data_IF_719922621885
#
_entry.id   IF_719922621885
#
_cell.length_a   1.000
_cell.length_b   1.000
_cell.length_c   1.000
_cell.angle_alpha   90.00
_cell.angle_beta   90.00
_cell.angle_gamma   90.00
#
_symmetry.space_group_name_H-M   'P 1'
#
loop_
_entity.id
_entity.type
_entity.pdbx_description
1 polymer ?
#
# COMPACT_ATOMS: atom_id res chain seq x y z
N UNK A 1 -7.31 -11.66 0.41
CA UNK A 1 -6.54 -12.55 -1.26
C UNK A 1 -5.87 -14.07 -0.37
N UNK A 2 -4.88 -14.23 0.15
CA UNK A 2 -4.29 -15.87 0.07
C UNK A 2 -5.10 -16.27 1.70
N UNK A 3 -5.88 -15.91 2.22
CA UNK A 3 -6.52 -16.49 3.19
C UNK A 3 -7.67 -17.23 2.27
N UNK A 4 -8.38 -16.13 1.61
CA UNK A 4 -9.72 -16.64 0.56
C UNK A 4 -9.24 -17.20 -0.33
N UNK A 5 -7.96 -17.64 -1.03
CA UNK A 5 -7.93 -18.64 -1.54
C UNK A 5 -7.21 -20.10 -0.80
N UNK A 6 -7.34 -19.88 0.57
CA UNK A 6 -7.11 -20.89 1.63
C UNK A 6 -5.47 -21.28 1.05
N UNK A 7 -4.77 -20.23 0.88
CA UNK A 7 -3.06 -20.51 0.57
C UNK A 7 -2.20 -20.48 1.38
N UNK A 8 -0.99 -21.45 1.82
CA UNK A 8 -0.22 -21.48 3.01
C UNK A 8 0.62 -20.49 2.55
N UNK A 9 1.10 -19.36 3.46
CA UNK A 9 1.90 -18.25 3.65
C UNK A 9 2.85 -18.06 4.81
N UNK A 10 4.17 -17.99 4.62
CA UNK A 10 4.89 -17.17 5.18
C UNK A 10 4.46 -15.37 5.48
N UNK A 11 4.67 -14.98 6.58
CA UNK A 11 4.49 -13.37 6.57
C UNK A 11 5.69 -13.11 6.75
N UNK A 12 6.77 -12.21 6.34
CA UNK A 12 7.83 -11.56 6.74
C UNK A 12 7.09 -9.85 6.91
N UNK A 13 7.65 -9.65 7.94
CA UNK A 13 7.66 -8.39 8.41
C UNK A 13 8.58 -7.21 8.12
N UNK A 14 8.45 -6.23 7.58
CA UNK A 14 9.54 -5.35 7.03
C UNK A 14 9.52 -3.89 8.02
N UNK A 15 10.88 -3.46 8.39
CA UNK A 15 10.92 -2.11 9.09
C UNK A 15 10.13 -1.22 8.08
N UNK A 16 9.20 -0.80 8.62
CA UNK A 16 8.77 1.02 7.93
C UNK A 16 10.10 1.96 7.90
N UNK A 17 10.01 2.24 6.75
CA UNK A 17 10.96 3.60 6.22
C UNK A 17 12.18 2.46 5.55
N UNK A 18 12.58 1.20 5.82
CA UNK A 18 13.61 0.85 5.99
C UNK A 18 13.39 -0.18 4.71
N UNK A 19 12.09 -0.65 4.44
CA UNK A 19 11.31 -1.57 3.21
C UNK A 19 11.87 -1.54 2.09
N UNK A 20 12.70 -0.67 1.33
CA UNK A 20 13.34 -0.94 0.08
C UNK A 20 14.66 -1.35 0.31
N UNK A 21 15.67 -1.19 1.22
CA UNK A 21 16.63 -1.93 0.80
C UNK A 21 16.38 -3.54 1.57
N UNK A 22 15.49 -3.56 2.51
CA UNK A 22 15.13 -5.02 2.40
C UNK A 22 14.40 -6.04 2.12
N UNK A 23 13.57 -5.27 1.01
CA UNK A 23 12.64 -5.87 -0.62
C UNK A 23 14.05 -6.31 -1.39
N UNK A 24 14.74 -5.07 -1.80
CA UNK A 24 16.27 -5.33 -2.38
C UNK A 24 17.11 -6.72 -1.94
N UNK A 25 17.57 -6.91 -0.64
CA UNK A 25 17.69 -7.56 -0.34
C UNK A 25 17.57 -8.97 -0.49
N UNK A 26 15.92 -8.92 -0.48
CA UNK A 26 15.14 -10.11 -0.64
C UNK A 26 15.19 -10.55 -2.02
N UNK A 27 15.55 -9.87 -2.88
CA UNK A 27 15.58 -9.93 -4.26
C UNK A 27 14.30 -9.39 -4.98
N UNK A 28 13.92 -8.12 -4.65
CA UNK A 28 12.79 -7.53 -5.32
C UNK A 28 13.14 -6.50 -6.02
N UNK A 29 12.74 -5.73 -6.77
CA UNK A 29 13.02 -5.09 -7.85
C UNK A 29 12.78 -3.26 -7.68
N UNK A 30 11.72 -3.30 -6.95
CA UNK A 30 10.73 -2.13 -6.67
C UNK A 30 11.10 -1.85 -5.16
N UNK A 31 10.43 -1.31 -4.75
CA UNK A 31 10.34 -0.28 -3.17
C UNK A 31 9.17 -0.67 -2.57
N UNK A 32 8.06 -0.97 -3.39
CA UNK A 32 6.54 -0.58 -2.74
C UNK A 32 6.46 -2.29 -1.88
N UNK A 33 5.11 -2.54 -0.92
CA UNK A 33 4.96 -3.37 -0.42
C UNK A 33 3.67 -3.38 -0.68
N UNK A 34 2.50 -4.48 -0.73
CA UNK A 34 2.61 -5.63 -0.08
C UNK A 34 3.82 -6.18 -1.65
N UNK A 35 4.48 -7.00 -1.31
CA UNK A 35 5.10 -7.77 -1.86
C UNK A 35 5.40 -9.45 -1.85
N UNK A 36 5.39 -10.39 -2.75
CA UNK A 36 5.34 -12.10 -2.80
C UNK A 36 5.99 -12.54 -3.61
N UNK A 37 6.93 -13.88 -2.71
CA UNK A 37 7.56 -14.49 -3.51
C UNK A 37 6.77 -15.74 -3.90
N UNK A 38 6.58 -16.26 -4.78
CA UNK A 38 5.86 -17.43 -5.28
C UNK A 38 6.57 -18.83 -5.23
N UNK A 39 5.68 -20.09 -5.03
CA UNK A 39 6.62 -20.62 -5.02
C UNK A 39 7.29 -21.70 -6.17
N UNK A 40 6.94 -21.29 -7.12
CA UNK A 40 8.21 -21.04 -8.39
C UNK A 40 9.13 -20.47 -8.76
N UNK A 41 9.26 -19.56 -7.70
CA UNK A 41 10.47 -18.56 -7.30
C UNK A 41 9.81 -16.88 -7.82
N UNK A 42 8.92 -16.88 -8.66
CA UNK A 42 8.82 -15.06 -9.18
C UNK A 42 8.38 -14.50 -7.90
N UNK A 43 8.51 -12.99 -8.13
CA UNK A 43 8.80 -12.16 -7.05
C UNK A 43 7.86 -11.32 -7.69
N UNK A 44 6.60 -10.69 -7.17
CA UNK A 44 5.66 -10.10 -7.78
C UNK A 44 5.58 -8.90 -6.15
N UNK A 45 5.04 -7.59 -6.78
CA UNK A 45 4.71 -6.44 -6.29
C UNK A 45 3.64 -5.43 -6.32
N UNK A 46 3.00 -5.01 -5.61
CA UNK A 46 1.62 -4.77 -5.30
C UNK A 46 0.66 -5.27 -5.63
N UNK A 47 -0.34 -4.91 -5.09
CA UNK A 47 -1.90 -5.29 -4.44
C UNK A 47 -2.62 -6.40 -5.88
N UNK A 48 -2.63 -5.51 -7.04
CA UNK A 48 -3.53 -5.81 -8.26
C UNK A 48 -2.47 -6.84 -8.51
N UNK A 49 -1.10 -6.87 -9.28
CA UNK A 49 -0.24 -7.60 -9.59
C UNK A 49 -0.28 -9.14 -8.61
N UNK A 50 -0.22 -9.02 -7.68
CA UNK A 50 -0.48 -9.92 -6.22
C UNK A 50 -1.61 -10.64 -6.52
N UNK A 51 -2.94 -9.88 -7.06
CA UNK A 51 -4.26 -10.70 -6.99
C UNK A 51 -4.52 -11.36 -8.46
N UNK A 52 -3.34 -10.85 -9.72
CA UNK A 52 -3.40 -11.43 -11.09
C UNK A 52 -2.57 -12.71 -10.95
N UNK A 53 -1.14 -12.81 -10.32
CA UNK A 53 -0.80 -13.98 -10.19
C UNK A 53 -1.23 -15.10 -9.08
N UNK A 54 -1.80 -14.82 -8.36
CA UNK A 54 -2.80 -15.50 -7.13
C UNK A 54 -3.89 -16.60 -8.36
N UNK A 55 -4.24 -15.53 -9.27
CA UNK A 55 -5.16 -16.07 -10.10
C UNK A 55 -4.72 -17.54 -10.88
N UNK A 56 -3.29 -17.11 -11.44
CA UNK A 56 -2.68 -18.16 -12.09
C UNK A 56 -2.48 -19.32 -11.26
N UNK A 57 -1.91 -19.09 -9.93
CA UNK A 57 -1.62 -19.69 -8.95
C UNK A 57 -2.94 -20.93 -8.66
N UNK A 58 -4.06 -20.40 -8.45
CA UNK A 58 -5.00 -21.30 -7.91
C UNK A 58 -6.18 -20.47 -8.73
N UNK A 59 -7.16 -21.26 -9.29
CA UNK A 59 -8.12 -20.80 -9.98
C UNK A 59 -9.47 -20.39 -9.23
N UNK A 60 -9.65 -21.04 -8.15
CA UNK A 60 -11.23 -21.43 -7.38
C UNK A 60 -10.24 -21.66 -5.93
N UNK A 61 -11.14 -20.11 -5.11
CA UNK A 61 -11.71 -19.22 -5.89
C UNK A 61 -11.39 -18.20 -5.86
N UNK A 62 -12.26 -17.83 -7.29
CA UNK A 62 -11.84 -16.62 -7.91
C UNK A 62 -12.01 -15.53 -7.56
N UNK A 63 -10.58 -13.93 -7.42
CA UNK A 63 -10.99 -13.10 -7.27
C UNK A 63 -11.20 -12.54 -7.70
N UNK A 64 -11.57 -12.56 -9.35
CA UNK A 64 -12.48 -11.94 -10.34
C UNK A 64 -13.06 -12.01 -10.82
N UNK A 65 -14.38 -11.38 -11.31
CA UNK A 65 -15.41 -12.13 -12.05
C UNK A 65 -15.07 -12.64 -13.59
N UNK A 66 -16.05 -13.53 -13.48
CA UNK A 66 -15.78 -14.79 -14.67
C UNK A 66 -16.19 -13.96 -16.01
N UNK A 67 -17.22 -13.28 -16.11
CA UNK A 67 -17.61 -12.16 -17.33
C UNK A 67 -16.87 -11.71 -17.93
N UNK A 68 -16.45 -11.54 -19.08
CA UNK A 68 -15.42 -10.34 -19.40
C UNK A 68 -15.43 -8.94 -19.44
N UNK A 69 -16.79 -8.76 -19.49
CA UNK A 69 -16.87 -7.20 -19.30
C UNK A 69 -17.21 -6.72 -17.87
N UNK A 70 -16.99 -7.63 -17.22
CA UNK A 70 -17.22 -7.15 -15.17
C UNK A 70 -15.62 -7.35 -14.72
N UNK A 71 -15.01 -8.34 -15.58
CA UNK A 71 -13.57 -8.34 -15.23
C UNK A 71 -12.90 -6.70 -15.73
N UNK A 72 -13.60 -6.37 -17.04
CA UNK A 72 -12.55 -5.38 -17.29
C UNK A 72 -13.58 -4.12 -16.15
N UNK A 73 -14.48 -3.84 -15.95
CA UNK A 73 -14.88 -2.86 -14.98
C UNK A 73 -14.19 -2.93 -13.63
N UNK A 74 -13.74 -3.96 -13.07
CA UNK A 74 -12.73 -4.25 -11.84
C UNK A 74 -11.45 -3.71 -12.34
N UNK A 75 -10.61 -4.36 -13.31
CA UNK A 75 -9.59 -3.71 -13.88
C UNK A 75 -9.56 -2.36 -13.74
N UNK A 76 -10.52 -1.81 -14.58
CA UNK A 76 -10.81 -0.23 -14.56
C UNK A 76 -10.46 0.26 -13.17
N UNK A 77 -11.46 -0.09 -12.46
CA UNK A 77 -11.66 0.37 -11.05
C UNK A 77 -10.50 0.03 -9.99
N UNK A 78 -9.65 -1.00 -10.20
CA UNK A 78 -8.40 -1.00 -9.83
C UNK A 78 -7.39 -0.41 -9.87
N UNK A 79 -7.61 -0.07 -11.33
CA UNK A 79 -6.61 1.27 -12.09
C UNK A 79 -6.78 2.59 -11.31
N UNK A 80 -8.17 2.79 -11.55
CA UNK A 80 -8.22 4.53 -10.74
C UNK A 80 -7.90 4.66 -9.06
N UNK A 81 -8.09 2.98 -8.51
CA UNK A 81 -8.03 3.11 -7.27
C UNK A 81 -6.93 3.37 -6.90
N UNK A 82 -5.87 2.60 -7.45
CA UNK A 82 -4.59 3.08 -7.61
C UNK A 82 -3.47 4.14 -7.57
N UNK A 83 -4.52 4.91 -8.94
CA UNK A 83 -3.69 6.30 -9.79
C UNK A 83 -4.75 7.29 -8.77
N UNK A 84 -5.41 7.64 -8.66
CA UNK A 84 -6.14 8.34 -7.92
C UNK A 84 -6.42 8.18 -6.53
N UNK A 85 -6.87 7.62 -5.77
CA UNK A 85 -7.55 7.27 -4.61
C UNK A 85 -5.98 6.84 -3.72
N UNK A 86 -5.32 6.09 -4.14
CA UNK A 86 -4.46 5.17 -2.93
C UNK A 86 -3.20 6.86 -3.12
N UNK A 87 -3.18 7.30 -3.95
CA UNK A 87 -1.83 8.76 -3.24
C UNK A 87 -2.39 9.21 -2.55
N UNK A 88 -3.63 9.92 -2.33
CA UNK A 88 -3.99 10.82 -0.55
C UNK A 88 -3.66 9.84 0.77
N UNK A 89 -3.72 8.91 0.57
CA UNK A 89 -3.21 8.81 2.51
C UNK A 89 -1.91 8.50 2.33
N UNK A 90 -1.78 8.19 1.68
CA UNK A 90 0.09 7.83 1.06
C UNK A 90 0.67 9.88 1.99
N UNK A 91 -0.06 10.30 1.24
CA UNK A 91 0.25 12.03 1.51
C UNK A 91 -0.05 12.28 2.49
N UNK A 92 -1.15 11.95 3.11
CA UNK A 92 -1.45 12.31 4.57
C UNK A 92 -0.79 11.83 5.40
N UNK A 93 -0.53 10.62 5.65
CA UNK A 93 0.72 10.42 6.18
C UNK A 93 1.77 10.78 6.54
N UNK A 94 2.59 11.10 5.46
CA UNK A 94 3.91 11.29 5.25
C UNK A 94 3.72 12.85 6.14
N UNK A 95 2.41 13.62 5.11
CA UNK A 95 2.70 15.38 5.74
C UNK A 95 2.04 15.20 7.53
N UNK A 96 1.34 14.30 7.79
CA UNK A 96 1.20 14.30 9.41
C UNK A 96 2.59 13.72 9.94
N UNK A 97 3.24 12.85 9.55
CA UNK A 97 4.48 11.99 9.80
C UNK A 97 5.81 13.14 10.23
N UNK A 98 5.65 14.62 9.29
CA UNK A 98 6.35 15.38 8.58
C UNK A 98 6.18 16.91 10.22
N UNK A 99 5.11 17.03 9.85
CA UNK A 99 4.34 18.18 10.96
C UNK A 99 4.47 17.53 12.56
N UNK A 100 3.96 16.55 12.67
CA UNK A 100 3.77 16.15 14.36
C UNK A 100 4.71 15.50 14.70
N UNK A 101 5.34 15.30 15.88
CA UNK A 101 6.62 14.76 16.33
C UNK A 101 5.58 13.78 16.85
N UNK A 102 4.53 13.51 18.01
CA UNK A 102 3.99 12.40 18.21
C UNK A 102 3.42 11.54 17.51
N UNK A 103 3.24 12.02 16.15
CA UNK A 103 2.69 10.54 15.05
C UNK A 103 4.13 10.44 14.47
N UNK A 104 4.92 10.78 14.84
CA UNK A 104 6.45 10.19 14.53
C UNK A 104 6.52 9.10 15.75
N UNK A 105 6.67 9.42 16.39
CA UNK A 105 6.47 8.67 17.99
C UNK A 105 5.84 7.30 17.74
N UNK A 106 4.56 7.67 18.08
CA UNK A 106 3.31 6.40 17.48
C UNK A 106 3.84 5.45 16.46
N UNK A 107 4.10 6.11 15.27
CA UNK A 107 4.00 5.46 13.94
C UNK A 107 5.22 4.73 14.16
N UNK A 108 6.22 4.93 15.32
CA UNK A 108 7.68 4.27 15.30
C UNK A 108 7.55 2.94 16.37
N UNK A 109 6.32 3.67 16.99
CA UNK A 109 6.19 2.52 18.31
C UNK A 109 5.39 1.08 17.41
N UNK A 110 4.20 1.49 16.96
CA UNK A 110 3.34 0.48 16.16
C UNK A 110 3.93 -0.32 15.43
N UNK A 111 5.22 0.86 14.15
CA UNK A 111 5.25 0.14 12.83
C UNK A 111 7.25 -0.34 12.92
N UNK A 112 7.67 -0.38 14.00
CA UNK A 112 9.09 -0.90 14.45
C UNK A 112 8.50 -2.48 15.03
N UNK A 113 9.09 -3.07 14.67
CA UNK A 113 9.66 -4.57 15.80
C UNK A 113 10.61 -4.36 16.51
N UNK A 114 11.32 -3.19 16.48
CA UNK A 114 11.87 -3.36 17.37
C UNK A 114 12.28 -2.87 18.82
N UNK A 115 12.92 -3.55 19.64
CA UNK A 115 12.77 -3.55 21.40
C UNK A 115 13.15 -1.74 21.99
N UNK A 116 13.09 -0.98 21.24
CA UNK A 116 13.66 0.30 21.66
C UNK A 116 12.99 1.60 20.57
N UNK A 117 11.88 1.61 21.05
CA UNK A 117 11.07 2.46 19.96
C UNK A 117 11.44 3.66 19.81
N UNK A 118 11.94 4.25 21.20
CA UNK A 118 12.41 5.27 21.33
C UNK A 118 13.87 6.02 20.26
N UNK A 119 14.74 5.02 19.89
CA UNK A 119 15.32 5.32 19.42
C UNK A 119 15.05 4.92 17.96
N UNK A 120 14.46 4.16 17.34
CA UNK A 120 13.86 4.52 15.94
C UNK A 120 12.92 5.86 15.43
N UNK A 121 12.06 6.13 16.56
CA UNK A 121 11.68 7.81 16.64
C UNK A 121 12.64 8.71 16.61
N UNK A 122 13.82 8.80 17.25
CA UNK A 122 15.17 9.79 17.07
C UNK A 122 15.86 9.75 15.88
N UNK A 123 16.25 8.11 15.27
CA UNK A 123 16.89 8.00 14.06
C UNK A 123 15.90 8.67 12.51
N UNK A 124 14.80 8.61 13.07
CA UNK A 124 13.79 8.69 11.76
C UNK A 124 13.56 10.24 11.86
N UNK A 125 13.48 11.03 12.85
CA UNK A 125 13.23 12.20 12.99
C UNK A 125 14.13 12.92 11.72
N UNK A 126 15.42 13.41 11.36
CA UNK A 126 15.80 14.01 10.40
C UNK A 126 15.45 13.20 8.98
N UNK A 127 15.18 12.39 8.75
CA UNK A 127 15.11 11.74 7.64
C UNK A 127 13.57 11.75 7.02
N UNK A 128 12.83 11.70 7.72
CA UNK A 128 11.62 11.80 7.59
C UNK A 128 11.02 13.37 6.58
N UNK A 129 11.15 14.58 7.07
CA UNK A 129 11.16 15.67 6.79
C UNK A 129 11.65 15.88 5.11
N UNK A 130 12.78 15.14 4.92
CA UNK A 130 13.42 15.04 3.55
C UNK A 130 12.39 14.07 2.21
N UNK A 131 12.12 13.13 2.76
CA UNK A 131 11.06 11.88 2.13
C UNK A 131 9.74 12.68 2.21
N UNK A 132 9.38 13.25 3.19
CA UNK A 132 7.65 13.71 2.85
C UNK A 132 7.80 14.76 1.94
N UNK A 133 8.72 16.02 1.85
CA UNK A 133 9.50 16.79 0.84
C UNK A 133 9.58 16.05 -0.79
N UNK A 134 10.29 15.35 -0.62
CA UNK A 134 10.67 14.01 -2.23
C UNK A 134 9.02 13.79 -2.39
N UNK A 135 8.40 13.29 -1.73
CA UNK A 135 7.26 12.86 -2.00
C UNK A 135 5.88 13.54 -2.48
N UNK A 136 5.94 15.27 -2.34
CA UNK A 136 5.25 16.07 -2.74
C UNK A 136 4.24 15.95 -1.64
N UNK A 137 4.04 16.15 -0.67
CA UNK A 137 3.98 16.08 0.62
C UNK A 137 3.73 17.25 1.46
N UNK A 138 2.71 18.57 0.68
CA UNK A 138 3.04 20.05 1.37
C UNK A 138 1.30 20.26 1.30
N UNK A 139 1.15 21.38 2.66
CA UNK A 139 -0.12 21.69 3.17
C UNK A 139 -1.32 21.90 2.00
N UNK A 140 -0.76 22.41 0.75
CA UNK A 140 -1.62 22.77 0.09
C UNK A 140 -2.39 21.42 -0.72
N UNK A 141 -1.18 20.48 -1.19
CA UNK A 141 -2.01 19.61 -1.44
C UNK A 141 -2.25 18.49 -0.61
N UNK A 142 -2.33 18.47 0.39
CA UNK A 142 -3.00 17.88 1.68
C UNK A 142 -4.39 18.32 1.78
N UNK A 143 -4.40 19.49 1.56
CA UNK A 143 -5.76 20.72 1.19
C UNK A 143 -6.57 20.10 -0.25
N UNK A 144 -6.25 20.41 -0.82
CA UNK A 144 -6.68 19.99 -1.69
C UNK A 144 -7.25 18.57 -1.62
N UNK A 145 -6.59 17.69 -1.11
CA UNK A 145 -7.17 15.73 -1.38
C UNK A 145 -7.77 15.64 -0.30
N UNK A 146 -7.76 16.61 1.11
CA UNK A 146 -8.92 16.72 1.63
C UNK A 146 -10.28 17.21 1.48
N UNK A 147 -10.06 17.99 0.37
CA UNK A 147 -11.68 18.87 -0.11
C UNK A 147 -12.09 17.65 -1.40
N UNK A 148 -11.39 17.17 -2.06
CA UNK A 148 -11.78 16.12 -3.17
C UNK A 148 -12.10 14.64 -2.48
N UNK A 149 -11.77 14.56 -1.09
CA UNK A 149 -11.94 12.97 -0.70
C UNK A 149 -13.49 12.83 -0.52
N UNK A 150 -14.51 13.68 -0.41
CA UNK A 150 -15.68 13.58 -0.30
C UNK A 150 -16.38 12.93 -1.53
N UNK A 151 -16.26 13.62 -2.87
CA UNK A 151 -16.40 13.28 -3.99
C UNK A 151 -15.87 11.95 -4.63
N UNK A 152 -15.15 11.83 -4.13
CA UNK A 152 -14.10 10.81 -4.13
C UNK A 152 -14.70 8.93 -3.46
N UNK A 153 -14.92 9.01 -2.31
CA UNK A 153 -15.27 8.36 -1.65
C UNK A 153 -17.18 7.83 -2.40
N UNK A 154 -17.64 9.33 -2.51
CA UNK A 154 -19.06 9.06 -3.24
C UNK A 154 -18.87 7.65 -4.40
N UNK A 155 -17.67 8.13 -5.41
CA UNK A 155 -17.31 7.60 -6.52
C UNK A 155 -17.02 5.93 -6.07
N UNK A 156 -16.70 5.92 -4.69
CA UNK A 156 -16.07 4.18 -4.27
C UNK A 156 -17.77 3.56 -3.86
N UNK A 157 -18.19 4.37 -3.56
CA UNK A 157 -19.95 3.99 -3.17
C UNK A 157 -20.89 3.44 -4.58
N UNK A 158 -20.36 4.15 -5.23
CA UNK A 158 -21.01 4.17 -6.93
C UNK A 158 -20.36 2.75 -7.36
N UNK A 159 -18.97 2.81 -7.15
CA UNK A 159 -18.48 1.32 -7.95
C UNK A 159 -18.88 0.29 -7.40
N UNK A 160 -19.37 0.06 -6.12
CA UNK A 160 -19.66 -0.79 -4.87
C UNK A 160 -21.41 -0.97 -5.58
N UNK A 161 -21.67 0.21 -6.22
CA UNK A 161 -23.20 -0.13 -6.17
C UNK A 161 -23.75 -1.28 -7.42
N UNK A 162 -22.34 -1.04 -8.38
CA UNK A 162 -22.62 -1.53 -9.49
C UNK A 162 -21.80 -3.03 -9.53
N UNK A 163 -21.34 -3.00 -8.66
CA UNK A 163 -20.69 -4.42 -8.40
C UNK A 163 -19.58 -4.76 -8.96
N UNK A 164 -19.10 -3.64 -8.59
CA UNK A 164 -17.55 -3.75 -8.73
C UNK A 164 -16.46 -3.53 -7.54
#
# INVERSE_FOLDING_TARGET
>A
MLAFKSLSYRYVELLAGAHPPMLWALGFRGSTVPAIKLLDGRRVQGSVAIAQALEEVTLSPSLYPSQGNARAAVSDAERWGEAVLQPIPRRLIRWGLREHLRQRQWFADVATPLPAPNVAGMVMTPIVPVFARLAGADAAQVRHDLDRLPDLLDEVDRLIARGV
#
